data_IF_502843276151
#
_entry.id   IF_502843276151
#
_cell.length_a   1.000
_cell.length_b   1.000
_cell.length_c   1.000
_cell.angle_alpha   90.00
_cell.angle_beta   90.00
_cell.angle_gamma   90.00
#
_symmetry.space_group_name_H-M   'P 1'
#
loop_
_entity.id
_entity.type
_entity.pdbx_description
1 polymer ?
#
# COMPACT_ATOMS: atom_id res chain seq x y z
N UNK A 1 24.15 27.27 -18.44
CA UNK A 1 24.73 27.18 -17.37
C UNK A 1 24.61 25.55 -16.83
N UNK A 2 25.77 25.01 -17.59
CA UNK A 2 26.36 23.71 -16.66
C UNK A 2 26.09 23.81 -15.80
N UNK A 3 25.60 23.66 -14.32
CA UNK A 3 25.82 23.37 -13.46
C UNK A 3 27.04 22.15 -13.34
N UNK A 4 28.04 21.90 -12.97
CA UNK A 4 29.38 20.79 -12.47
C UNK A 4 28.96 21.05 -10.88
N UNK A 5 28.56 20.24 -9.95
CA UNK A 5 28.45 20.40 -8.72
C UNK A 5 29.48 19.17 -8.24
N UNK A 6 30.13 19.53 -7.04
CA UNK A 6 31.16 18.85 -6.68
C UNK A 6 30.63 16.80 -6.66
N UNK A 7 31.40 16.28 -6.35
CA UNK A 7 30.84 14.82 -5.99
C UNK A 7 31.83 14.31 -4.69
N UNK A 8 30.93 14.67 -3.54
CA UNK A 8 31.68 14.69 -2.56
C UNK A 8 30.76 12.68 -2.25
N UNK A 9 32.05 11.72 -2.20
CA UNK A 9 32.11 10.80 -1.42
C UNK A 9 31.55 10.93 -0.11
N UNK A 10 30.45 10.23 0.45
CA UNK A 10 29.77 10.37 1.90
C UNK A 10 30.44 9.82 2.61
N UNK A 11 31.75 10.13 3.74
CA UNK A 11 32.57 9.13 4.66
C UNK A 11 31.98 8.61 5.74
N UNK A 12 31.51 7.14 5.52
CA UNK A 12 30.79 6.29 6.14
C UNK A 12 31.56 6.32 7.49
N UNK A 13 33.15 6.19 7.33
CA UNK A 13 34.18 5.48 8.33
C UNK A 13 33.73 6.47 9.53
N UNK A 14 33.35 7.97 9.83
CA UNK A 14 32.93 8.89 10.68
C UNK A 14 31.79 8.11 11.62
N UNK A 15 31.46 7.07 11.25
CA UNK A 15 30.16 6.61 11.83
C UNK A 15 30.29 5.90 13.17
N UNK A 16 30.66 5.84 14.13
CA UNK A 16 31.04 4.69 15.40
C UNK A 16 29.21 4.09 15.27
N UNK A 17 29.40 3.11 14.90
CA UNK A 17 28.36 1.87 15.08
C UNK A 17 28.27 1.22 17.12
N UNK A 18 28.95 2.01 17.97
CA UNK A 18 29.16 1.02 18.90
C UNK A 18 27.64 1.34 20.15
N UNK A 19 26.86 1.76 19.23
CA UNK A 19 25.60 1.88 20.45
C UNK A 19 24.35 1.79 20.04
N UNK A 20 24.28 0.64 19.06
CA UNK A 20 23.28 -0.02 18.76
C UNK A 20 23.28 -1.53 18.86
N UNK A 21 22.66 -1.79 19.65
CA UNK A 21 22.37 -3.45 20.52
C UNK A 21 22.27 -4.54 19.23
N UNK A 22 23.25 -5.33 19.02
CA UNK A 22 22.87 -6.41 17.52
C UNK A 22 21.89 -7.02 18.40
N UNK A 23 21.00 -6.79 17.34
CA UNK A 23 19.38 -7.48 17.11
C UNK A 23 20.34 -9.65 17.27
N UNK A 24 19.27 -10.60 18.23
CA UNK A 24 19.98 -11.62 17.82
C UNK A 24 19.11 -12.33 17.00
N UNK A 25 19.41 -12.12 15.81
CA UNK A 25 19.05 -12.67 14.56
C UNK A 25 18.39 -13.97 14.00
N UNK A 26 20.18 -14.71 15.01
CA UNK A 26 20.33 -16.27 14.53
C UNK A 26 19.21 -17.27 15.27
N UNK A 27 18.36 -16.68 15.95
CA UNK A 27 17.40 -17.43 16.99
C UNK A 27 15.60 -17.28 16.75
N UNK A 28 15.66 -16.78 15.45
CA UNK A 28 14.10 -15.84 15.22
C UNK A 28 13.57 -17.03 14.49
N UNK A 29 12.43 -17.56 15.23
CA UNK A 29 11.62 -18.18 14.81
C UNK A 29 10.32 -16.46 13.83
N UNK A 30 10.51 -16.99 12.38
CA UNK A 30 10.08 -16.02 11.56
C UNK A 30 9.22 -14.56 11.94
N UNK A 31 9.25 -13.43 12.80
CA UNK A 31 9.14 -12.49 12.88
C UNK A 31 8.48 -12.00 11.77
N UNK A 32 8.39 -11.97 10.74
CA UNK A 32 7.88 -11.00 9.57
C UNK A 32 7.93 -12.72 8.59
N UNK A 33 6.77 -12.29 7.15
CA UNK A 33 7.05 -12.76 5.95
C UNK A 33 6.54 -12.40 5.06
N UNK A 34 6.78 -12.75 4.06
CA UNK A 34 6.08 -11.97 2.70
C UNK A 34 5.57 -12.62 1.96
N UNK A 35 4.28 -12.32 1.14
CA UNK A 35 3.73 -13.03 0.41
C UNK A 35 3.14 -12.37 -1.06
N UNK A 36 3.70 -12.82 -2.31
CA UNK A 36 3.56 -11.78 -3.07
C UNK A 36 2.65 -13.38 -4.32
N UNK A 37 1.84 -11.96 -5.32
CA UNK A 37 1.59 -12.72 -6.21
C UNK A 37 2.35 -12.88 -7.25
N UNK A 38 2.72 -13.58 -8.66
CA UNK A 38 3.43 -13.21 -9.68
C UNK A 38 3.47 -14.06 -10.81
N UNK A 39 3.05 -13.93 -11.60
CA UNK A 39 2.68 -14.51 -12.98
C UNK A 39 0.86 -14.59 -12.73
N UNK A 40 -0.02 -15.20 -14.05
CA UNK A 40 -1.19 -15.25 -13.59
C UNK A 40 -1.93 -16.16 -12.77
N UNK A 41 -0.82 -17.09 -12.15
CA UNK A 41 -1.38 -18.07 -11.66
C UNK A 41 -0.35 -18.14 -10.34
N UNK A 42 0.78 -17.66 -10.03
CA UNK A 42 1.72 -18.00 -8.95
C UNK A 42 1.38 -17.17 -7.57
N UNK A 43 1.84 -17.91 -6.56
CA UNK A 43 1.79 -17.24 -5.14
C UNK A 43 3.40 -17.74 -4.64
N UNK A 44 4.04 -16.74 -4.21
CA UNK A 44 4.99 -16.96 -3.66
C UNK A 44 5.37 -16.35 -2.57
N UNK A 45 6.18 -17.01 -1.72
CA UNK A 45 6.46 -16.84 0.08
C UNK A 45 7.89 -16.69 0.19
N UNK A 46 8.30 -16.00 0.88
CA UNK A 46 9.26 -15.33 1.19
C UNK A 46 9.33 -15.12 2.87
N UNK A 47 10.75 -15.61 3.46
CA UNK A 47 11.12 -15.95 4.64
C UNK A 47 9.57 -16.61 5.43
N UNK A 48 9.36 -17.75 4.98
CA UNK A 48 8.21 -18.19 5.69
C UNK A 48 9.11 -19.62 6.06
N UNK A 49 8.83 -20.14 7.33
CA UNK A 49 9.08 -21.24 7.94
C UNK A 49 8.29 -22.65 7.46
N UNK A 50 8.32 -24.04 8.15
CA UNK A 50 7.81 -25.19 7.33
C UNK A 50 6.58 -24.53 7.98
N UNK A 51 6.32 -24.63 9.35
CA UNK A 51 5.30 -24.74 9.72
C UNK A 51 4.31 -23.59 8.55
N UNK A 52 4.50 -22.54 8.49
CA UNK A 52 4.03 -21.59 7.79
C UNK A 52 3.49 -21.88 6.45
N UNK A 53 4.77 -22.69 5.61
CA UNK A 53 4.54 -23.07 4.44
C UNK A 53 2.99 -24.36 4.52
N UNK A 54 3.24 -24.95 5.10
CA UNK A 54 2.27 -26.04 5.23
C UNK A 54 0.85 -25.53 5.39
N UNK A 55 0.61 -24.48 6.33
CA UNK A 55 -0.63 -23.71 6.80
C UNK A 55 -0.84 -23.03 5.35
N UNK A 56 -0.22 -22.16 4.95
CA UNK A 56 -0.44 -21.76 3.26
C UNK A 56 -1.06 -22.93 2.66
N UNK A 57 -0.26 -23.63 2.11
CA UNK A 57 -0.91 -25.05 1.40
C UNK A 57 -2.75 -25.67 1.69
N UNK A 58 -2.88 -25.75 3.09
CA UNK A 58 -4.35 -25.90 3.44
C UNK A 58 -4.72 -25.20 3.41
N UNK A 59 -4.81 -23.66 3.64
CA UNK A 59 -5.32 -22.40 3.11
C UNK A 59 -5.86 -22.67 1.41
N UNK A 60 -4.77 -22.51 0.87
CA UNK A 60 -5.09 -22.57 -0.95
C UNK A 60 -5.93 -23.75 -0.83
N UNK A 61 -5.73 -24.94 -0.87
CA UNK A 61 -6.26 -26.17 -0.96
C UNK A 61 -7.91 -25.81 -0.32
N UNK A 62 -8.42 -25.60 0.66
CA UNK A 62 -9.48 -24.77 1.59
C UNK A 62 -10.54 -24.08 0.44
N UNK A 63 -9.91 -22.72 0.12
CA UNK A 63 -10.15 -21.73 -0.20
C UNK A 63 -10.19 -21.61 -1.57
N UNK A 64 -9.28 -22.05 -2.67
CA UNK A 64 -9.46 -22.20 -4.27
C UNK A 64 -9.63 -23.27 -5.02
N UNK A 65 -10.46 -23.29 -5.15
CA UNK A 65 -11.59 -24.37 -5.74
C UNK A 65 -10.67 -25.23 -7.01
N UNK A 66 -9.44 -24.47 -7.64
CA UNK A 66 -8.92 -25.07 -8.76
C UNK A 66 -7.61 -26.13 -7.79
N UNK A 67 -7.12 -25.97 -6.74
CA UNK A 67 -6.61 -26.37 -6.67
C UNK A 67 -4.88 -25.85 -7.19
N UNK A 68 -3.91 -26.64 -6.27
CA UNK A 68 -2.59 -26.03 -6.36
C UNK A 68 -2.14 -27.30 -7.53
N UNK A 69 -1.36 -26.73 -8.74
CA UNK A 69 -0.91 -27.22 -9.82
C UNK A 69 0.66 -27.85 -9.37
N UNK A 70 1.39 -26.86 -8.91
CA UNK A 70 2.63 -27.23 -8.91
C UNK A 70 3.10 -27.02 -7.27
N UNK A 71 4.07 -27.43 -6.84
CA UNK A 71 5.35 -26.09 -5.68
C UNK A 71 6.32 -26.87 -5.57
N UNK A 72 6.81 -25.37 -5.84
CA UNK A 72 8.27 -25.50 -5.84
C UNK A 72 9.30 -24.56 -4.99
N UNK A 73 10.63 -24.94 -4.47
CA UNK A 73 11.49 -24.39 -3.48
C UNK A 73 12.76 -23.52 -4.73
N UNK A 74 12.64 -22.07 -4.45
CA UNK A 74 13.88 -21.49 -5.78
C UNK A 74 14.43 -20.68 -4.74
N UNK A 75 15.50 -20.14 -4.56
CA UNK A 75 16.13 -18.71 -3.80
C UNK A 75 15.88 -18.87 -2.47
N UNK A 76 15.21 -19.36 -1.94
CA UNK A 76 14.86 -19.45 0.13
C UNK A 76 13.39 -19.12 -0.31
N UNK A 77 12.56 -19.18 -1.93
CA UNK A 77 11.77 -18.77 -1.95
C UNK A 77 10.18 -20.06 -2.14
N UNK A 78 9.27 -20.04 -1.74
CA UNK A 78 8.17 -21.03 -2.22
C UNK A 78 6.98 -20.68 -3.20
N UNK A 79 7.30 -21.21 -3.99
CA UNK A 79 6.46 -20.80 -5.33
C UNK A 79 5.27 -21.98 -5.13
N UNK A 80 3.77 -21.33 -5.49
CA UNK A 80 2.32 -22.33 -5.68
C UNK A 80 2.18 -21.97 -6.72
N UNK A 81 2.39 -22.68 -7.70
CA UNK A 81 1.70 -21.95 -9.27
C UNK A 81 0.14 -22.90 -8.85
N UNK A 82 -0.87 -22.59 -9.17
CA UNK A 82 -2.00 -22.45 -8.81
C UNK A 82 -2.94 -22.80 -9.98
N UNK A 83 -3.68 -23.79 -10.14
CA UNK A 83 -4.80 -24.10 -11.20
C UNK A 83 -5.33 -22.82 -11.74
N UNK A 84 -5.66 -22.67 -12.99
CA UNK A 84 -6.26 -21.88 -13.51
C UNK A 84 -5.47 -20.36 -13.25
N UNK A 85 -6.07 -19.38 -13.33
CA UNK A 85 -5.25 -18.62 -13.78
C UNK A 85 -5.95 -16.76 -12.33
N UNK A 86 -5.86 -17.09 -11.49
CA UNK A 86 -6.44 -15.89 -10.00
C UNK A 86 -6.28 -14.65 -10.11
N UNK A 87 -4.80 -14.64 -10.45
CA UNK A 87 -4.08 -13.01 -10.81
C UNK A 87 -4.05 -12.68 -12.21
N UNK A 88 -4.86 -13.42 -13.12
CA UNK A 88 -4.97 -13.05 -14.34
C UNK A 88 -6.31 -11.31 -14.58
N UNK A 89 -5.47 -10.44 -15.51
CA UNK A 89 -6.61 -9.36 -15.61
C UNK A 89 -7.56 -10.04 -16.59
N UNK A 90 -8.74 -9.75 -15.84
CA UNK A 90 -10.12 -10.12 -16.35
C UNK A 90 -10.73 -8.85 -16.76
N UNK A 91 -11.10 -8.11 -18.15
CA UNK A 91 -12.28 -7.11 -18.84
C UNK A 91 -13.77 -7.53 -18.20
N UNK A 92 -14.04 -8.46 -17.86
CA UNK A 92 -15.43 -8.84 -16.85
C UNK A 92 -15.04 -9.00 -15.51
N UNK A 93 -15.83 -8.11 -14.90
CA UNK A 93 -16.28 -7.71 -13.36
C UNK A 93 -17.16 -9.15 -12.94
N UNK A 94 -17.62 -9.92 -13.64
CA UNK A 94 -18.68 -11.25 -13.52
C UNK A 94 -17.59 -12.59 -13.77
N UNK A 95 -16.01 -12.34 -13.96
CA UNK A 95 -15.35 -13.59 -13.83
C UNK A 95 -15.40 -14.42 -12.78
N UNK A 96 -15.53 -15.66 -12.71
CA UNK A 96 -15.63 -16.23 -11.25
C UNK A 96 -14.60 -16.73 -10.58
N UNK A 97 -13.22 -16.99 -11.92
CA UNK A 97 -12.11 -17.00 -10.86
C UNK A 97 -11.73 -15.90 -10.75
N UNK A 98 -12.07 -14.35 -11.01
CA UNK A 98 -11.57 -13.19 -10.32
C UNK A 98 -12.13 -13.12 -8.80
N UNK A 99 -13.57 -13.27 -9.13
CA UNK A 99 -14.55 -13.51 -8.04
C UNK A 99 -13.56 -14.48 -6.81
N UNK A 100 -13.19 -15.35 -6.93
CA UNK A 100 -13.20 -16.80 -6.31
C UNK A 100 -11.63 -16.24 -5.83
N UNK A 101 -10.68 -15.63 -6.55
CA UNK A 101 -9.49 -15.13 -6.14
C UNK A 101 -9.75 -13.90 -4.74
N UNK A 102 -10.30 -13.34 -5.00
CA UNK A 102 -10.86 -12.41 -4.17
C UNK A 102 -11.56 -12.83 -2.74
N UNK A 103 -12.37 -13.91 -3.05
CA UNK A 103 -12.63 -14.35 -1.52
C UNK A 103 -11.79 -15.18 -1.09
N UNK A 104 -11.17 -15.53 -1.47
CA UNK A 104 -9.88 -16.37 -1.17
C UNK A 104 -8.89 -15.92 -0.41
N UNK A 105 -8.50 -14.67 -0.75
CA UNK A 105 -8.06 -13.24 -0.51
C UNK A 105 -8.42 -12.72 1.01
N UNK A 106 -9.75 -13.08 0.87
CA UNK A 106 -10.13 -12.10 2.55
C UNK A 106 -10.50 -13.53 3.30
N UNK A 107 -10.40 -15.09 3.10
CA UNK A 107 -10.44 -15.66 4.04
C UNK A 107 -8.82 -16.22 4.64
N UNK A 108 -7.98 -15.45 3.62
CA UNK A 108 -6.59 -15.91 3.80
C UNK A 108 -5.81 -15.23 4.65
N UNK A 109 -6.25 -13.39 4.56
CA UNK A 109 -6.19 -12.82 5.64
C UNK A 109 -6.61 -13.03 6.62
N UNK A 110 -8.07 -12.96 7.12
CA UNK A 110 -8.54 -13.69 8.29
C UNK A 110 -7.96 -14.70 9.06
N UNK A 111 -7.38 -16.19 8.55
CA UNK A 111 -6.75 -17.46 8.66
C UNK A 111 -5.55 -16.56 9.53
N UNK A 112 -4.82 -15.95 8.88
CA UNK A 112 -3.50 -15.45 8.70
C UNK A 112 -3.17 -14.84 10.38
N UNK A 113 -4.29 -13.86 10.11
CA UNK A 113 -4.25 -12.93 11.58
C UNK A 113 -5.22 -13.75 13.06
N UNK A 114 -6.19 -14.82 12.59
CA UNK A 114 -6.21 -15.84 13.87
C UNK A 114 -5.00 -16.89 14.35
N UNK A 115 -4.02 -16.61 13.47
CA UNK A 115 -3.09 -17.19 13.52
C UNK A 115 -1.82 -16.65 14.38
N UNK A 116 -2.08 -15.33 14.29
CA UNK A 116 -1.48 -14.12 14.79
C UNK A 116 -0.31 -13.72 13.68
N UNK A 117 -0.74 -13.23 12.31
CA UNK A 117 -0.01 -12.82 11.34
C UNK A 117 -1.18 -11.98 11.33
N UNK A 118 -0.35 -10.64 11.59
CA UNK A 118 -0.72 -9.20 11.30
C UNK A 118 -0.24 -8.54 10.15
N UNK A 119 -0.73 -8.03 8.87
CA UNK A 119 -0.48 -7.28 7.69
C UNK A 119 -0.22 -6.02 8.17
N UNK A 120 1.24 -5.71 7.45
CA UNK A 120 1.76 -4.59 8.24
C UNK A 120 1.82 -3.39 7.00
N UNK A 121 1.82 -4.25 6.09
CA UNK A 121 2.52 -3.68 4.74
C UNK A 121 1.55 -3.53 3.51
N UNK A 122 0.76 -3.55 2.18
CA UNK A 122 0.90 -3.84 0.77
C UNK A 122 1.73 -3.08 0.11
N UNK A 123 1.98 -3.20 -1.22
CA UNK A 123 2.80 -2.89 -2.22
C UNK A 123 3.35 -3.43 -3.08
N UNK A 124 2.71 -2.68 -4.17
CA UNK A 124 3.24 -3.18 -5.75
C UNK A 124 4.10 -3.01 -6.53
N UNK A 125 5.08 -3.96 -5.68
CA UNK A 125 6.70 -3.68 -6.08
C UNK A 125 7.19 -4.72 -7.47
N UNK A 126 6.16 -4.46 -8.39
CA UNK A 126 6.54 -5.11 -9.62
C UNK A 126 6.45 -4.50 -10.64
N UNK A 127 7.20 -3.49 -11.34
CA UNK A 127 7.12 -2.55 -12.78
C UNK A 127 7.26 -3.63 -13.83
N UNK A 128 7.65 -4.64 -14.48
CA UNK A 128 7.67 -5.32 -15.25
C UNK A 128 6.53 -5.81 -15.80
N UNK A 129 6.32 -5.06 -16.90
CA UNK A 129 4.98 -5.80 -17.86
C UNK A 129 3.45 -5.94 -17.61
N UNK A 130 2.83 -5.23 -17.54
CA UNK A 130 0.96 -5.31 -17.26
C UNK A 130 0.93 -6.19 -16.25
N UNK A 131 1.06 -6.52 -15.37
CA UNK A 131 0.83 -7.55 -14.17
C UNK A 131 1.88 -6.96 -12.98
N UNK A 132 1.38 -5.31 -13.26
CA UNK A 132 1.60 -4.90 -11.54
C UNK A 132 0.59 -5.76 -10.22
N UNK A 133 1.61 -6.02 -9.09
CA UNK A 133 1.25 -7.45 -8.73
C UNK A 133 1.88 -7.07 -7.35
N UNK A 134 0.56 -7.42 -5.99
CA UNK A 134 0.37 -6.84 -4.51
C UNK A 134 1.68 -8.11 -4.38
N UNK A 135 2.55 -7.43 -3.08
CA UNK A 135 3.31 -7.81 -1.99
C UNK A 135 3.06 -7.53 -0.57
N UNK A 136 2.42 -8.26 0.42
CA UNK A 136 1.78 -8.53 2.00
C UNK A 136 2.73 -8.86 2.83
N UNK A 137 3.27 -7.81 3.26
CA UNK A 137 4.45 -7.95 4.26
C UNK A 137 3.64 -8.07 5.58
N UNK A 138 3.87 -9.23 6.52
CA UNK A 138 3.06 -9.63 7.41
C UNK A 138 4.43 -9.44 8.61
N UNK A 139 3.46 -9.27 10.00
CA UNK A 139 4.29 -9.81 11.38
C UNK A 139 3.85 -10.87 12.21
N UNK A 140 4.68 -11.18 12.74
CA UNK A 140 4.19 -12.15 14.09
C UNK A 140 3.31 -11.53 14.96
N UNK A 141 2.42 -11.69 15.51
CA UNK A 141 1.15 -10.83 16.40
C UNK A 141 1.50 -12.14 17.32
N UNK A 142 -0.17 -11.73 18.22
CA UNK A 142 -0.61 -12.58 19.19
C UNK A 142 -1.97 -12.98 18.97
N UNK A 143 -2.05 -14.28 18.19
CA UNK A 143 -3.38 -14.96 17.77
C UNK A 143 -4.36 -14.40 18.53
N UNK A 144 -5.35 -14.61 17.95
CA UNK A 144 -6.66 -13.76 18.24
C UNK A 144 -7.94 -14.58 18.09
N UNK A 145 -9.08 -14.57 19.20
CA UNK A 145 -10.01 -15.31 18.77
C UNK A 145 -11.60 -14.07 17.97
N UNK A 146 -11.66 -14.35 16.63
CA UNK A 146 -12.55 -12.82 16.51
C UNK A 146 -14.12 -13.57 16.89
N UNK A 147 -14.84 -12.06 17.24
CA UNK A 147 -16.15 -11.87 17.73
C UNK A 147 -17.05 -12.85 17.18
N UNK A 148 -17.93 -14.04 17.69
CA UNK A 148 -18.84 -14.85 16.12
C UNK A 148 -19.63 -13.85 15.69
N UNK A 149 -19.48 -12.15 16.21
CA UNK A 149 -20.39 -11.06 15.19
C UNK A 149 -19.56 -10.98 13.90
N UNK A 150 -18.21 -11.39 13.53
CA UNK A 150 -17.47 -10.81 12.90
C UNK A 150 -17.01 -12.05 11.96
N UNK A 151 -17.43 -12.43 11.60
CA UNK A 151 -16.87 -13.99 10.68
C UNK A 151 -16.07 -13.81 9.73
N UNK A 152 -16.23 -12.45 9.13
CA UNK A 152 -15.37 -12.49 8.18
C UNK A 152 -14.63 -11.11 7.81
N UNK A 153 -14.02 -11.36 6.21
CA UNK A 153 -13.25 -9.90 6.03
C UNK A 153 -13.67 -8.91 5.24
N UNK A 154 -14.56 -8.36 5.59
CA UNK A 154 -15.53 -7.58 4.51
C UNK A 154 -14.03 -6.72 3.12
N UNK A 155 -14.49 -6.51 1.53
CA UNK A 155 -13.41 -5.93 1.49
C UNK A 155 -14.61 -5.45 0.43
N UNK A 156 -14.01 -4.30 -0.86
CA UNK A 156 -14.51 -3.82 -1.30
C UNK A 156 -13.80 -3.64 -2.79
N UNK A 157 -14.32 -3.93 -3.98
CA UNK A 157 -13.16 -3.40 -5.35
C UNK A 157 -14.13 -2.47 -6.23
N UNK A 158 -13.32 -1.68 -6.46
CA UNK A 158 -14.16 -0.26 -7.30
C UNK A 158 -13.66 -1.29 -9.15
N UNK A 159 -14.82 -1.87 -9.46
CA UNK A 159 -14.90 -2.16 -10.90
C UNK A 159 -15.21 -0.72 -11.83
N UNK A 160 -14.73 -0.91 -13.32
CA UNK A 160 -15.31 0.02 -14.30
C UNK A 160 -15.50 1.59 -13.87
N UNK A 161 -14.87 2.13 -12.64
CA UNK A 161 -15.13 3.42 -12.06
C UNK A 161 -16.81 3.39 -11.33
N UNK A 162 -17.91 3.00 -12.25
CA UNK A 162 -18.88 3.12 -11.62
C UNK A 162 -19.58 1.92 -10.64
N UNK A 163 -18.83 1.08 -10.21
CA UNK A 163 -19.65 -0.47 -10.13
C UNK A 163 -18.55 -0.60 -8.71
N UNK A 164 -19.26 -1.24 -7.29
CA UNK A 164 -18.66 -1.39 -6.18
C UNK A 164 -18.88 -2.70 -6.16
N UNK A 165 -17.70 -4.07 -6.25
CA UNK A 165 -17.80 -4.95 -5.40
C UNK A 165 -17.67 -5.44 -4.13
N UNK A 166 -18.47 -5.48 -3.30
CA UNK A 166 -18.64 -6.03 -2.06
C UNK A 166 -18.66 -7.15 -1.66
N UNK A 167 -17.63 -7.71 -1.31
CA UNK A 167 -17.27 -9.09 -0.44
C UNK A 167 -17.19 -9.35 1.28
N UNK A 168 -17.92 -10.87 0.98
CA UNK A 168 -17.88 -11.63 2.79
C UNK A 168 -18.54 -10.32 3.96
N UNK A 169 -19.87 -9.84 3.33
CA UNK A 169 -21.02 -8.74 3.61
C UNK A 169 -22.17 -10.13 3.99
N UNK A 170 -22.41 -9.87 5.16
CA UNK A 170 -24.10 -10.48 5.56
C UNK A 170 -24.68 -9.85 4.99
N UNK A 171 -26.38 -10.29 4.70
CA UNK A 171 -26.85 -9.87 4.15
C UNK A 171 -27.93 -8.46 4.74
N UNK A 172 -27.82 -8.09 5.76
CA UNK A 172 -28.25 -7.36 6.57
C UNK A 172 -27.30 -6.12 6.32
N UNK A 173 -25.84 -6.43 6.39
CA UNK A 173 -24.97 -5.18 5.81
C UNK A 173 -24.97 -4.89 4.48
N UNK A 174 -24.92 -5.54 3.86
CA UNK A 174 -25.52 -5.44 2.26
C UNK A 174 -26.96 -4.51 2.14
N UNK A 175 -27.87 -5.02 2.79
CA UNK A 175 -29.34 -3.89 2.95
C UNK A 175 -28.68 -2.62 3.11
N UNK A 176 -28.60 -2.38 4.56
CA UNK A 176 -27.75 -0.87 5.00
C UNK A 176 -26.92 -0.48 4.32
N UNK A 177 -25.92 -0.61 3.68
CA UNK A 177 -24.70 -0.35 2.82
C UNK A 177 -25.45 0.29 1.52
N UNK A 178 -26.20 -0.34 0.70
CA UNK A 178 -27.47 -0.07 -0.26
C UNK A 178 -28.05 1.06 0.35
N UNK A 179 -29.05 1.58 1.36
CA UNK A 179 -29.63 2.35 1.96
C UNK A 179 -28.79 3.56 2.33
N UNK A 180 -27.74 3.39 3.33
CA UNK A 180 -26.73 3.88 3.15
C UNK A 180 -26.05 4.92 1.71
N UNK A 181 -25.43 4.41 0.51
CA UNK A 181 -25.43 4.97 -0.40
C UNK A 181 -25.96 6.03 -1.08
N UNK A 182 -27.97 5.42 -0.85
CA UNK A 182 -28.98 5.97 -1.66
C UNK A 182 -29.16 7.30 -0.42
N UNK A 183 -28.71 7.53 0.91
CA UNK A 183 -28.42 8.45 1.65
C UNK A 183 -27.53 9.70 1.32
N UNK A 184 -26.28 8.79 0.83
CA UNK A 184 -25.33 9.65 1.04
C UNK A 184 -24.56 10.36 -0.05
N UNK A 185 -25.25 9.39 -1.11
CA UNK A 185 -24.41 9.65 -2.03
C UNK A 185 -25.58 10.27 -3.30
N UNK A 186 -25.30 11.68 -3.46
CA UNK A 186 -26.50 12.50 -4.22
C UNK A 186 -26.96 11.49 -5.92
N UNK A 187 -26.34 10.98 -6.23
CA UNK A 187 -27.05 10.18 -7.60
C UNK A 187 -27.32 9.23 -7.15
N UNK A 188 -27.25 8.02 -6.21
CA UNK A 188 -27.76 6.49 -5.88
C UNK A 188 -27.07 6.15 -6.87
N UNK A 189 -27.86 4.21 -6.22
CA UNK A 189 -27.63 3.40 -6.74
C UNK A 189 -28.40 3.23 -8.07
N UNK A 190 -27.73 2.96 -8.87
CA UNK A 190 -28.39 2.44 -10.07
C UNK A 190 -28.80 1.22 -10.56
N UNK A 191 -28.06 -0.28 -9.98
CA UNK A 191 -27.65 -2.08 -10.06
C UNK A 191 -27.76 -2.13 -8.92
N UNK A 192 -28.13 -3.73 -8.69
CA UNK A 192 -27.72 -4.42 -7.36
C UNK A 192 -27.78 -5.85 -8.00
N UNK A 193 -26.29 -6.36 -7.88
CA UNK A 193 -25.89 -7.61 -8.87
C UNK A 193 -25.94 -8.72 -7.40
N UNK A 194 -26.43 -9.58 -6.69
CA UNK A 194 -26.21 -10.48 -5.91
C UNK A 194 -25.01 -11.58 -6.80
N UNK A 195 -23.86 -11.69 -5.91
CA UNK A 195 -22.92 -12.46 -6.23
C UNK A 195 -22.51 -13.63 -5.34
N UNK A 196 -23.49 -14.13 -4.45
CA UNK A 196 -23.49 -15.20 -3.55
C UNK A 196 -24.42 -14.58 -2.28
N UNK A 197 -23.88 -15.65 -1.41
CA UNK A 197 -24.45 -15.46 -0.06
C UNK A 197 -24.18 -14.29 0.65
N UNK A 198 -22.79 -13.90 0.61
CA UNK A 198 -22.23 -12.65 1.00
C UNK A 198 -21.71 -11.79 0.43
N UNK A 199 -21.90 -11.58 -0.81
CA UNK A 199 -21.27 -10.84 -2.04
C UNK A 199 -22.26 -9.87 -2.65
N UNK A 200 -22.56 -8.67 -3.30
CA UNK A 200 -23.28 -7.65 -3.96
C UNK A 200 -22.39 -7.08 -4.48
N UNK A 201 -22.37 -6.71 -5.82
CA UNK A 201 -22.02 -5.94 -7.07
C UNK A 201 -22.87 -4.28 -7.01
N UNK A 202 -22.73 -3.37 -6.68
CA UNK A 202 -23.48 -2.04 -6.50
C UNK A 202 -23.28 -1.75 -7.78
N UNK A 203 -24.04 -1.16 -8.83
CA UNK A 203 -23.65 0.27 -9.82
C UNK A 203 -23.65 1.49 -9.77
N UNK A 204 -23.18 2.31 -9.51
CA UNK A 204 -23.85 3.48 -9.31
C UNK A 204 -23.79 4.63 -10.27
N UNK A 205 -25.35 5.97 -9.92
CA UNK A 205 -25.05 6.92 -11.23
C UNK A 205 -23.72 7.06 -11.12
N UNK A 206 -22.69 7.15 -11.20
CA UNK A 206 -21.04 8.17 -11.05
C UNK A 206 -19.89 7.44 -9.90
N UNK A 207 -18.90 7.84 -9.38
CA UNK A 207 -17.97 7.81 -8.47
C UNK A 207 -18.16 8.04 -7.28
N UNK A 208 -17.97 7.25 -6.48
CA UNK A 208 -18.24 6.79 -5.21
C UNK A 208 -16.84 6.61 -4.25
N UNK A 209 -17.23 7.09 -2.95
CA UNK A 209 -16.15 6.99 -1.74
C UNK A 209 -16.88 6.31 -0.25
N UNK A 210 -16.27 5.26 0.58
CA UNK A 210 -17.58 4.82 0.94
C UNK A 210 -16.92 4.05 2.65
N UNK A 211 -15.96 4.69 2.85
CA UNK A 211 -14.37 4.06 4.10
C UNK A 211 -15.33 4.50 5.49
N UNK A 212 -16.08 5.61 5.40
CA UNK A 212 -16.68 5.97 7.31
C UNK A 212 -17.98 4.94 6.91
N UNK A 213 -18.81 4.51 6.17
CA UNK A 213 -19.41 2.72 6.66
C UNK A 213 -18.82 1.74 7.49
N UNK A 214 -18.07 1.53 7.33
CA UNK A 214 -17.27 0.23 7.53
C UNK A 214 -17.02 0.91 9.25
N UNK A 215 -16.28 1.68 9.45
CA UNK A 215 -16.49 2.28 10.72
C UNK A 215 -16.84 2.23 11.67
N UNK A 216 -18.06 3.37 10.93
CA UNK A 216 -19.68 3.03 12.24
C UNK A 216 -20.16 1.48 12.32
N UNK A 217 -19.84 0.66 11.28
CA UNK A 217 -20.28 -0.84 12.00
C UNK A 217 -18.83 -1.47 12.99
N UNK A 218 -18.11 -0.66 13.14
CA UNK A 218 -16.88 -1.70 14.31
C UNK A 218 -15.98 -2.22 13.20
N UNK A 219 -15.94 -1.76 11.77
CA UNK A 219 -14.32 -2.52 11.16
C UNK A 219 -13.75 -1.18 10.75
N UNK A 220 -12.38 -1.45 10.60
CA UNK A 220 -11.55 -0.85 10.53
C UNK A 220 -10.45 -1.15 8.84
N UNK A 221 -9.87 -0.03 8.31
CA UNK A 221 -8.99 -0.52 7.32
C UNK A 221 -8.06 -1.60 7.39
N UNK A 222 -7.72 -2.54 7.14
CA UNK A 222 -6.96 -3.56 7.17
C UNK A 222 -5.91 -3.34 6.05
N UNK A 223 -5.85 -3.41 4.93
CA UNK A 223 -4.94 -2.95 3.78
C UNK A 223 -5.53 -3.46 2.69
N UNK A 224 -4.56 -3.27 1.35
CA UNK A 224 -5.12 -3.07 0.10
C UNK A 224 -4.42 -4.29 -0.46
N UNK A 225 -5.07 -4.55 -1.96
CA UNK A 225 -4.16 -5.30 -2.71
C UNK A 225 -4.64 -4.97 -4.42
N UNK A 226 -3.83 -4.60 -5.35
CA UNK A 226 -4.36 -4.76 -6.69
C UNK A 226 -4.24 -6.26 -7.25
N UNK A 227 -5.66 -6.92 -6.90
CA UNK A 227 -6.11 -8.22 -7.32
C UNK A 227 -6.25 -7.73 -8.84
N UNK A 228 -5.17 -8.97 -9.88
CA UNK A 228 -5.65 -8.69 -11.60
C UNK A 228 -5.31 -7.58 -12.51
N UNK A 229 -4.24 -6.74 -11.56
CA UNK A 229 -3.93 -5.60 -12.58
C UNK A 229 -5.29 -4.90 -12.98
N UNK A 230 -6.37 -4.75 -12.05
CA UNK A 230 -7.37 -4.43 -11.91
C UNK A 230 -7.37 -2.96 -10.96
N UNK A 231 -8.15 -2.11 -10.36
CA UNK A 231 -7.94 -1.25 -9.38
C UNK A 231 -8.07 -2.27 -8.04
N UNK A 232 -7.50 -1.37 -6.85
CA UNK A 232 -7.36 -1.96 -5.79
C UNK A 232 -8.47 -2.55 -5.27
N UNK A 233 -8.64 -3.60 -4.40
CA UNK A 233 -9.25 -4.03 -3.44
C UNK A 233 -8.83 -3.94 -2.27
N UNK A 234 -9.95 -3.28 -1.57
CA UNK A 234 -10.08 -2.71 -0.25
C UNK A 234 -10.66 -3.50 1.28
N UNK A 235 -9.70 -4.23 2.09
CA UNK A 235 -10.09 -5.03 2.76
C UNK A 235 -9.91 -4.32 4.44
N UNK A 236 -11.22 -4.99 5.30
CA UNK A 236 -11.25 -4.21 6.25
C UNK A 236 -11.37 -5.52 7.16
N UNK A 237 -11.53 -5.14 9.15
CA UNK A 237 -11.28 -6.47 10.29
C UNK A 237 -12.46 -5.18 11.12
N UNK A 238 -12.04 -6.13 12.33
CA UNK A 238 -13.48 -6.03 13.04
C UNK A 238 -12.65 -4.86 13.92
N UNK A 239 -13.26 -3.82 14.91
CA UNK A 239 -12.86 -2.81 15.54
C UNK A 239 -12.77 -3.52 17.18
N UNK A 240 -13.18 -4.85 17.07
CA UNK A 240 -12.27 -5.27 19.06
C UNK A 240 -10.72 -5.56 18.77
N UNK A 241 -10.26 -5.82 17.70
CA UNK A 241 -8.76 -6.07 18.23
C UNK A 241 -7.90 -5.04 18.54
N UNK A 242 -7.08 -5.51 19.88
CA UNK A 242 -6.07 -4.42 20.61
C UNK A 242 -5.01 -4.20 20.20
N UNK A 243 -4.64 -2.79 20.24
CA UNK A 243 -3.16 -2.31 19.18
C UNK A 243 -2.35 -3.16 20.36
N UNK A 244 -1.34 -3.49 19.42
CA UNK A 244 -0.37 -3.16 18.35
C UNK A 244 -1.71 -4.23 17.08
N UNK A 245 -2.01 -4.78 17.14
CA UNK A 245 -2.80 -5.62 15.97
C UNK A 245 -3.33 -5.11 15.03
N UNK A 246 -3.58 -4.04 15.05
CA UNK A 246 -4.23 -3.01 13.66
C UNK A 246 -2.84 -2.13 13.37
N UNK A 247 -2.97 -2.07 11.86
CA UNK A 247 -2.10 -1.23 11.14
C UNK A 247 -1.85 0.48 11.54
N UNK A 248 -2.65 0.94 12.56
CA UNK A 248 -3.19 2.27 13.05
C UNK A 248 -3.55 2.22 14.20
N UNK A 249 -2.62 4.11 14.73
CA UNK A 249 -2.94 3.95 15.87
C UNK A 249 -4.86 4.12 16.51
N UNK A 250 -5.34 4.08 17.55
CA UNK A 250 -6.28 4.15 18.28
C UNK A 250 -6.71 5.46 18.03
N UNK A 251 -8.05 5.81 17.73
CA UNK A 251 -8.75 7.08 17.37
C UNK A 251 -8.94 7.85 18.49
N UNK A 252 -8.68 8.99 18.49
CA UNK A 252 -9.56 10.60 19.17
C UNK A 252 -10.76 10.03 19.32
N UNK A 253 -11.54 11.03 19.64
CA UNK A 253 -12.80 10.92 19.97
C UNK A 253 -13.07 12.14 19.10
N UNK A 254 -14.11 12.27 18.13
CA UNK A 254 -14.85 13.58 17.68
C UNK A 254 -14.47 14.42 17.20
N UNK A 255 -13.88 14.48 15.43
CA UNK A 255 -14.53 15.57 14.44
C UNK A 255 -15.40 15.09 13.77
N UNK A 256 -16.43 15.53 13.12
CA UNK A 256 -17.37 15.40 11.93
C UNK A 256 -16.66 14.60 10.82
N UNK A 257 -15.36 14.77 10.46
CA UNK A 257 -14.96 14.52 9.64
C UNK A 257 -13.94 13.24 10.36
N UNK A 258 -13.37 11.68 10.23
CA UNK A 258 -12.66 10.89 10.17
C UNK A 258 -12.05 10.84 9.06
N UNK A 259 -12.48 11.29 7.89
CA UNK A 259 -10.93 10.59 7.19
C UNK A 259 -11.53 11.81 5.98
N UNK A 260 -9.93 12.05 5.21
CA UNK A 260 -9.94 12.89 4.10
C UNK A 260 -8.94 12.18 2.38
N UNK A 261 -9.17 12.44 1.48
CA UNK A 261 -8.26 11.93 0.59
C UNK A 261 -7.54 13.01 -0.50
N UNK A 262 -6.61 12.58 -0.57
CA UNK A 262 -6.14 13.33 -1.97
C UNK A 262 -5.68 12.84 -2.66
N UNK A 263 -5.95 13.13 -3.94
CA UNK A 263 -5.85 12.38 -5.03
C UNK A 263 -4.95 13.27 -6.00
N UNK A 264 -3.61 12.18 -6.84
CA UNK A 264 -2.75 12.95 -7.46
C UNK A 264 -3.29 12.44 -8.43
N UNK A 265 -3.49 13.25 -10.01
CA UNK A 265 -4.70 13.50 -10.69
C UNK A 265 -3.70 13.99 -12.06
N UNK A 266 -3.66 12.94 -13.34
CA UNK A 266 -3.21 12.90 -14.35
C UNK A 266 -1.88 13.48 -14.13
N UNK A 267 -1.43 14.65 -14.36
CA UNK A 267 0.40 14.69 -14.30
C UNK A 267 0.79 15.64 -13.74
N UNK A 268 -0.05 16.69 -12.86
CA UNK A 268 -0.15 17.75 -12.13
C UNK A 268 -1.52 18.26 -11.52
N UNK A 269 -2.27 17.46 -11.01
CA UNK A 269 -3.40 18.23 -10.31
C UNK A 269 -3.11 17.28 -8.97
N UNK A 270 -3.40 18.13 -7.81
CA UNK A 270 -3.80 17.78 -6.29
C UNK A 270 -5.09 18.09 -5.92
N UNK A 271 -5.96 16.55 -5.89
CA UNK A 271 -7.21 17.24 -5.26
C UNK A 271 -7.46 16.77 -3.87
N UNK A 272 -8.27 17.54 -3.15
CA UNK A 272 -8.42 17.23 -1.84
C UNK A 272 -10.13 17.22 -1.61
N UNK A 273 -10.35 16.23 -1.55
CA UNK A 273 -11.37 15.21 -1.16
C UNK A 273 -11.95 15.30 -0.03
N UNK A 274 -13.08 15.73 0.70
CA UNK A 274 -13.34 15.98 2.12
C UNK A 274 -12.66 16.48 3.31
N UNK A 275 -11.62 17.72 2.68
CA UNK A 275 -10.45 17.75 3.57
C UNK A 275 -10.64 19.02 4.00
N UNK A 276 -10.84 18.95 5.74
CA UNK A 276 -11.04 19.98 6.44
C UNK A 276 -10.11 21.47 5.82
N UNK A 277 -10.76 22.52 6.28
CA UNK A 277 -10.04 23.74 5.61
C UNK A 277 -9.15 24.04 6.22
N UNK A 278 -9.00 23.73 7.53
CA UNK A 278 -7.64 24.13 7.99
C UNK A 278 -6.58 23.45 7.21
N UNK A 279 -6.92 22.59 6.89
CA UNK A 279 -5.66 21.25 5.99
C UNK A 279 -5.37 22.01 5.02
N UNK A 280 -6.23 22.64 3.95
CA UNK A 280 -6.45 22.96 3.14
C UNK A 280 -5.21 24.37 2.74
N UNK A 281 -5.36 24.85 3.99
CA UNK A 281 -3.86 26.00 3.87
C UNK A 281 -2.67 25.82 4.31
N UNK A 282 -2.53 24.23 4.81
CA UNK A 282 -1.42 23.57 5.66
C UNK A 282 -0.47 23.10 3.94
N UNK A 283 -1.48 21.72 3.08
CA UNK A 283 -0.99 21.52 1.94
C UNK A 283 -0.54 22.76 1.02
N UNK A 284 -1.34 23.77 1.02
CA UNK A 284 -0.96 25.37 0.30
C UNK A 284 0.75 25.78 0.44
N UNK A 285 0.77 26.10 1.88
CA UNK A 285 2.15 26.30 2.17
C UNK A 285 3.11 25.30 1.98
N UNK A 286 2.88 24.01 1.98
CA UNK A 286 3.64 23.18 2.39
C UNK A 286 4.06 23.07 0.01
N UNK A 287 3.10 22.84 -0.23
CA UNK A 287 3.33 23.15 -2.07
C UNK A 287 4.39 24.47 -2.14
N UNK A 288 3.82 25.19 -1.91
CA UNK A 288 4.69 26.82 -1.93
C UNK A 288 6.09 26.42 -1.72
N UNK A 289 6.36 25.50 -0.50
CA UNK A 289 7.70 25.46 0.21
C UNK A 289 8.96 24.57 -0.92
N UNK A 290 8.07 22.89 -0.65
CA UNK A 290 8.62 22.13 -1.45
C UNK A 290 8.74 22.08 -3.14
N UNK A 291 7.64 22.49 -3.64
CA UNK A 291 7.77 21.74 -5.11
C UNK A 291 8.08 23.43 -5.29
N UNK A 292 9.31 23.74 -6.09
CA UNK A 292 9.85 24.64 -6.40
C UNK A 292 9.35 25.99 -8.05
N UNK A 293 8.44 24.73 -8.68
CA UNK A 293 7.66 25.40 -9.79
C UNK A 293 6.66 25.77 -9.19
N UNK A 294 6.16 25.51 -7.91
CA UNK A 294 4.68 26.49 -7.65
C UNK A 294 3.59 25.34 -7.96
N UNK A 295 2.58 26.72 -7.68
CA UNK A 295 1.01 26.46 -8.06
C UNK A 295 0.69 27.25 -8.99
N UNK A 296 0.48 26.39 -10.25
CA UNK A 296 -0.18 27.50 -11.59
C UNK A 296 -1.77 28.23 -11.02
N UNK A 297 -2.58 27.26 -10.84
CA UNK A 297 -4.39 27.40 -10.17
C UNK A 297 -4.56 27.17 -9.46
N UNK A 298 -5.77 27.60 -8.20
CA UNK A 298 -6.35 26.79 -7.04
C UNK A 298 -7.73 27.16 -7.38
N UNK A 299 -8.00 25.83 -7.51
CA UNK A 299 -10.32 25.98 -7.73
C UNK A 299 -10.60 25.19 -6.61
N UNK A 300 -11.69 26.09 -5.79
CA UNK A 300 -12.56 24.67 -5.21
C UNK A 300 -13.93 24.83 -6.09
N UNK A 301 -14.43 23.76 -5.93
CA UNK A 301 -15.54 22.80 -7.00
C UNK A 301 -16.63 22.41 -5.67
N UNK A 302 -17.49 22.59 -5.17
CA UNK A 302 -18.45 21.91 -4.14
C UNK A 302 -17.82 22.40 -3.04
N UNK A 303 -17.48 20.88 -2.53
CA UNK A 303 -16.68 20.54 -1.22
C UNK A 303 -15.33 20.05 -1.34
N UNK A 304 -14.77 20.01 -3.34
CA UNK A 304 -12.97 19.67 -2.84
C UNK A 304 -12.63 20.66 -3.69
N UNK A 305 -11.19 20.76 -3.30
CA UNK A 305 -9.83 21.70 -3.74
C UNK A 305 -8.94 21.18 -4.68
N UNK A 306 -8.70 21.54 -5.91
CA UNK A 306 -8.14 20.83 -6.77
C UNK A 306 -6.78 22.46 -6.94
N UNK A 307 -5.45 21.45 -6.88
CA UNK A 307 -4.37 22.66 -6.82
C UNK A 307 -3.96 22.23 -8.22
N UNK A 308 -3.58 23.04 -8.96
CA UNK A 308 -2.82 22.89 -10.32
C UNK A 308 -1.46 23.00 -10.33
N UNK A 309 -0.46 22.20 -10.08
CA UNK A 309 1.21 22.59 -10.22
C UNK A 309 1.61 22.87 -11.47
N UNK A 310 2.30 24.09 -10.91
CA UNK A 310 3.51 24.05 -12.48
C UNK A 310 4.19 23.45 -12.54
N UNK A 311 4.05 22.59 -14.05
CA UNK A 311 5.27 21.06 -14.10
C UNK A 311 4.54 20.19 -14.32
N UNK A 312 4.87 18.85 -13.98
CA UNK A 312 4.89 17.39 -14.03
C UNK A 312 4.78 16.73 -13.20
N UNK A 313 4.68 16.64 -11.84
CA UNK A 313 4.76 16.03 -10.25
C UNK A 313 5.18 14.57 -10.85
N UNK A 314 3.74 14.52 -11.13
CA UNK A 314 2.80 12.72 -10.95
C UNK A 314 3.55 12.15 -12.61
N UNK A 315 4.01 12.79 -13.56
CA UNK A 315 4.83 12.06 -14.30
C UNK A 315 6.38 12.68 -14.48
N UNK A 316 7.15 13.25 -13.51
CA UNK A 316 8.10 13.58 -13.59
C UNK A 316 9.43 12.60 -13.86
N UNK A 317 10.28 13.03 -14.13
CA UNK A 317 11.53 12.53 -15.31
C UNK A 317 12.67 13.73 -14.45
N UNK A 318 14.36 12.30 -14.22
CA UNK A 318 14.93 13.28 -13.53
C UNK A 318 15.04 13.70 -12.33
N UNK A 319 15.92 15.05 -11.91
CA UNK A 319 15.57 15.43 -10.56
C UNK A 319 14.12 15.89 -10.09
N UNK A 320 13.52 16.39 -11.27
CA UNK A 320 12.01 16.35 -10.92
C UNK A 320 11.36 14.99 -9.85
N UNK A 321 11.71 14.09 -10.08
CA UNK A 321 11.23 12.61 -9.24
C UNK A 321 11.53 12.91 -8.05
N UNK A 322 12.60 13.41 -7.62
CA UNK A 322 12.96 13.75 -5.86
C UNK A 322 12.27 14.65 -5.22
N UNK A 323 12.38 15.73 -6.04
CA UNK A 323 11.24 17.02 -5.74
C UNK A 323 9.80 16.28 -5.66
N UNK A 324 9.39 15.72 -6.20
CA UNK A 324 7.80 15.62 -6.31
C UNK A 324 7.77 14.70 -5.12
N UNK A 325 8.48 13.27 -4.76
CA UNK A 325 8.53 12.56 -3.45
C UNK A 325 8.79 13.29 -2.46
N UNK A 326 9.52 14.09 -2.48
CA UNK A 326 9.91 15.24 -1.30
C UNK A 326 8.94 16.19 -0.84
N UNK A 327 8.29 16.27 -1.68
CA UNK A 327 6.48 16.79 -1.41
C UNK A 327 5.66 16.04 -1.34
N UNK A 328 5.21 15.30 -1.58
CA UNK A 328 4.59 14.01 -1.06
C UNK A 328 4.86 13.40 0.81
N UNK A 329 6.52 13.68 0.65
CA UNK A 329 7.05 12.96 2.22
C UNK A 329 6.43 14.32 3.26
N UNK A 330 6.62 15.69 2.99
CA UNK A 330 6.49 16.79 3.57
C UNK A 330 5.17 17.39 4.19
N UNK A 331 4.31 16.63 2.51
CA UNK A 331 2.64 17.01 3.17
C UNK A 331 2.25 15.74 4.12
N UNK A 332 2.82 14.25 4.04
CA UNK A 332 2.36 13.55 4.79
C UNK A 332 2.74 14.01 6.61
N UNK A 333 4.13 14.04 6.63
CA UNK A 333 4.60 14.33 7.78
C UNK A 333 3.85 15.87 8.57
N UNK A 334 3.84 16.84 7.69
CA UNK A 334 2.76 18.43 8.00
C UNK A 334 1.02 17.70 8.36
N UNK A 335 0.77 16.95 7.64
CA UNK A 335 -0.77 16.10 8.13
C UNK A 335 -0.46 15.64 9.46
N UNK A 336 0.45 14.58 9.62
CA UNK A 336 0.92 13.99 10.94
C UNK A 336 0.50 14.69 11.95
N UNK A 337 1.68 16.13 11.80
CA UNK A 337 1.80 16.94 13.02
C UNK A 337 0.59 17.54 13.32
N UNK A 338 -0.73 18.11 12.41
CA UNK A 338 -2.15 17.96 12.94
C UNK A 338 -3.08 17.33 12.96
N UNK A 339 -2.74 15.62 13.01
CA UNK A 339 -3.42 14.76 13.54
C UNK A 339 -4.05 14.17 12.56
N UNK A 340 -3.27 14.09 11.67
CA UNK A 340 -3.95 13.39 9.87
C UNK A 340 -2.53 12.21 9.41
N UNK A 341 -3.14 10.99 9.81
CA UNK A 341 -1.78 10.04 8.96
C UNK A 341 -2.47 9.69 7.63
N UNK A 342 -1.81 9.20 7.10
CA UNK A 342 -1.60 8.29 6.00
C UNK A 342 -2.59 7.20 5.91
N UNK A 343 -3.67 6.56 5.62
CA UNK A 343 -3.67 5.22 6.06
C UNK A 343 -3.57 4.65 4.96
N UNK A 344 -3.80 4.84 3.60
CA UNK A 344 -3.57 3.96 2.19
C UNK A 344 -3.39 4.56 1.30
N UNK A 345 -2.80 4.79 0.32
CA UNK A 345 -2.77 4.37 -1.08
C UNK A 345 -3.49 3.24 -1.96
N UNK A 346 -4.41 4.22 -3.14
CA UNK A 346 -5.34 3.07 -3.64
C UNK A 346 -5.06 3.80 -5.49
N UNK A 347 -5.18 2.87 -6.09
CA UNK A 347 -4.94 2.69 -7.55
C UNK A 347 -6.28 2.98 -7.95
N UNK A 348 -7.33 3.76 -8.55
CA UNK A 348 -8.90 3.39 -8.73
C UNK A 348 -9.30 3.57 -10.25
N UNK A 349 -8.18 3.79 -11.34
CA UNK A 349 -8.64 3.51 -12.56
C UNK A 349 -6.92 2.45 -13.13
N UNK A 350 -6.81 2.20 -14.65
CA UNK A 350 -5.63 1.57 -15.13
C UNK A 350 -5.33 2.13 -16.20
N UNK A 351 -5.17 3.79 -15.97
CA UNK A 351 -4.67 4.87 -17.05
C UNK A 351 -3.98 5.10 -17.14
N UNK A 352 -2.75 5.40 -18.14
CA UNK A 352 -1.39 6.11 -17.92
C UNK A 352 -1.48 7.38 -17.21
N UNK A 353 -3.14 8.08 -17.25
CA UNK A 353 -3.41 9.18 -17.05
C UNK A 353 -4.02 9.13 -15.59
N UNK A 354 -3.99 7.69 -14.74
CA UNK A 354 -4.72 7.63 -14.02
C UNK A 354 -4.33 8.68 -12.59
N UNK A 355 -5.63 8.60 -11.73
CA UNK A 355 -5.71 8.85 -10.22
C UNK A 355 -5.78 8.13 -9.08
N UNK A 356 -4.41 8.41 -8.32
CA UNK A 356 -3.90 7.79 -7.33
C UNK A 356 -4.56 8.14 -6.14
N UNK A 357 -4.81 7.76 -5.35
CA UNK A 357 -5.73 8.08 -3.80
C UNK A 357 -5.17 8.11 -2.51
N UNK A 358 -5.04 9.11 -1.71
CA UNK A 358 -4.10 8.89 -0.78
C UNK A 358 -5.13 9.18 0.37
N UNK A 359 -5.67 8.29 1.22
CA UNK A 359 -6.23 8.18 2.08
C UNK A 359 -6.06 8.68 3.45
N UNK A 360 -6.32 9.56 3.84
CA UNK A 360 -6.08 10.10 5.53
C UNK A 360 -7.10 9.75 6.72
N UNK A 361 -6.94 9.37 7.17
CA UNK A 361 -7.47 9.67 8.96
C UNK A 361 -7.05 10.44 9.86
N UNK A 362 -7.52 10.88 10.80
CA UNK A 362 -7.17 11.34 11.80
C UNK A 362 -6.77 11.18 13.17
N UNK A 363 -6.08 11.09 13.68
CA UNK A 363 -4.86 10.66 14.17
C UNK A 363 -4.33 11.57 15.69
N UNK A 364 -3.87 11.36 17.29
CA UNK A 364 -3.08 12.04 18.09
C UNK A 364 -2.17 12.73 16.98
N UNK A 365 -1.93 13.67 17.25
CA UNK A 365 -1.08 14.78 17.23
C UNK A 365 0.48 14.52 17.27
N UNK A 366 1.18 14.13 16.30
CA UNK A 366 2.47 14.09 17.22
C UNK A 366 3.94 14.44 16.10
N UNK A 367 4.57 14.57 16.43
CA UNK A 367 5.85 15.30 15.63
C UNK A 367 6.83 13.77 15.04
N UNK A 368 6.70 13.40 13.79
CA UNK A 368 7.10 12.36 13.26
C UNK A 368 8.29 13.03 12.23
N UNK A 369 9.46 12.17 12.24
CA UNK A 369 9.85 12.45 10.71
C UNK A 369 9.88 11.46 9.71
N UNK A 370 9.56 12.16 8.36
CA UNK A 370 8.75 11.00 7.20
C UNK A 370 10.44 10.88 6.23
N UNK A 371 10.52 9.66 6.16
CA UNK A 371 11.35 9.43 4.86
C UNK A 371 10.43 9.09 3.80
N UNK A 372 11.17 9.12 2.44
CA UNK A 372 10.55 8.27 1.24
C UNK A 372 11.95 7.18 1.20
N UNK A 373 11.22 5.78 1.17
CA UNK A 373 12.32 4.88 0.01
C UNK A 373 11.69 4.56 -1.23
N UNK A 374 12.28 5.20 -2.24
CA UNK A 374 11.87 4.70 -3.53
C UNK A 374 13.14 3.23 -4.22
N UNK A 375 12.13 2.33 -4.54
CA UNK A 375 12.73 1.49 -5.54
C UNK A 375 12.65 2.32 -7.01
N UNK A 376 14.04 2.53 -8.20
CA UNK A 376 13.80 3.09 -8.53
C UNK A 376 14.69 2.22 -10.02
N UNK A 377 14.15 2.63 -11.38
CA UNK A 377 15.27 2.00 -12.51
C UNK A 377 14.72 0.51 -12.20
N UNK A 378 15.77 -0.40 -12.48
CA UNK A 378 15.65 -2.03 -12.18
C UNK A 378 16.58 -2.17 -10.92
N UNK A 379 18.07 -1.60 -10.84
CA UNK A 379 18.97 -1.98 -9.55
C UNK A 379 19.12 -0.72 -8.82
N UNK A 380 17.88 0.42 -8.10
CA UNK A 380 18.27 1.64 -7.56
C UNK A 380 17.15 1.54 -6.42
N UNK A 381 18.33 2.12 -5.07
CA UNK A 381 16.89 2.08 -4.03
C UNK A 381 17.72 3.99 -3.73
N UNK A 382 16.67 4.40 -3.47
CA UNK A 382 16.44 5.57 -3.21
C UNK A 382 16.04 6.47 -1.87
N UNK A 383 16.76 6.75 -0.82
CA UNK A 383 16.47 7.49 0.12
C UNK A 383 16.30 8.84 0.05
N UNK A 384 14.97 9.16 -0.06
CA UNK A 384 14.85 10.65 0.30
C UNK A 384 13.79 10.86 1.58
N UNK A 385 14.83 12.44 2.43
CA UNK A 385 14.74 12.72 3.55
C UNK A 385 14.83 11.66 4.53
N UNK A 386 15.64 10.84 4.28
CA UNK A 386 16.34 9.84 5.67
C UNK A 386 17.12 10.64 6.57
N UNK A 387 17.04 10.31 7.73
CA UNK A 387 18.36 10.44 8.67
C UNK A 387 19.41 9.35 8.61
N UNK A 388 20.82 10.11 8.96
CA UNK A 388 21.75 9.22 8.22
C UNK A 388 22.07 8.14 8.85
N UNK A 389 21.41 7.97 10.30
CA UNK A 389 21.88 6.42 11.02
C UNK A 389 20.40 5.77 10.37
N UNK A 390 19.64 5.94 9.89
CA UNK A 390 18.50 5.46 9.33
C UNK A 390 19.37 5.01 7.56
N UNK A 391 19.95 5.63 6.72
CA UNK A 391 20.67 5.63 5.46
C UNK A 391 21.54 4.30 6.01
N UNK A 392 22.69 4.50 7.07
CA UNK A 392 23.69 3.19 7.30
C UNK A 392 22.91 2.37 7.67
N UNK A 393 21.49 2.08 8.45
CA UNK A 393 20.91 0.79 8.85
C UNK A 393 20.03 -0.01 7.44
N UNK A 394 20.02 0.83 6.70
CA UNK A 394 19.44 -0.10 4.90
C UNK A 394 20.80 -0.08 4.17
N UNK A 395 21.72 0.76 4.07
CA UNK A 395 23.15 0.13 3.56
C UNK A 395 23.74 -1.18 4.03
N UNK A 396 23.88 -1.84 5.33
CA UNK A 396 24.57 -2.23 6.24
C UNK A 396 23.42 -3.71 5.67
N UNK A 397 22.09 -3.03 5.93
CA UNK A 397 21.21 -4.16 5.73
C UNK A 397 21.27 -4.98 3.95
N UNK A 398 21.75 -3.90 2.91
CA UNK A 398 21.80 -4.70 1.73
C UNK A 398 23.21 -5.21 1.55
N UNK A 399 24.26 -4.75 2.22
CA UNK A 399 25.33 -5.24 2.16
C UNK A 399 25.11 -7.26 3.25
N UNK A 400 24.45 -7.40 4.04
CA UNK A 400 24.24 -8.70 4.57
C UNK A 400 23.41 -9.33 4.01
N UNK A 401 22.19 -8.76 3.44
CA UNK A 401 21.49 -9.56 2.97
C UNK A 401 21.19 -9.84 0.97
N UNK A 402 21.65 -8.77 0.77
CA UNK A 402 21.29 -8.94 -0.70
C UNK A 402 22.72 -9.71 -1.65
N UNK A 403 22.65 -10.92 -1.89
CA UNK A 403 23.94 -11.57 -2.03
C UNK A 403 25.01 -10.82 -3.23
N UNK A 404 24.30 -9.76 -4.05
CA UNK A 404 25.41 -9.13 -4.93
C UNK A 404 26.11 -7.86 -4.47
N UNK A 405 25.54 -7.36 -3.45
CA UNK A 405 25.81 -6.65 -2.89
C UNK A 405 25.60 -5.16 -3.35
N UNK A 406 26.21 -3.82 -2.63
CA UNK A 406 26.19 -2.44 -3.10
C UNK A 406 27.26 -2.03 -4.61
N UNK A 407 27.00 -2.17 -5.80
CA UNK A 407 27.45 -1.24 -6.35
C UNK A 407 28.13 0.27 -6.45
N UNK A 408 27.11 1.41 -6.18
CA UNK A 408 27.71 1.98 -5.83
C UNK A 408 26.93 3.10 -4.68
N UNK A 409 27.35 4.16 -3.65
CA UNK A 409 26.41 4.98 -3.08
C UNK A 409 26.98 6.21 -3.57
N UNK A 410 25.50 7.02 -3.60
CA UNK A 410 25.57 8.12 -4.13
C UNK A 410 24.50 9.32 -2.83
N UNK A 411 25.20 10.37 -2.69
CA UNK A 411 24.27 11.29 -1.80
C UNK A 411 24.24 12.74 -2.75
N UNK A 412 23.38 12.79 -3.58
CA UNK A 412 22.70 14.27 -4.36
C UNK A 412 21.55 14.78 -3.94
N UNK A 413 21.58 15.14 -2.63
CA UNK A 413 20.10 15.80 -2.80
C UNK A 413 19.07 14.41 -2.02
N UNK A 414 19.47 13.54 -2.12
CA UNK A 414 18.75 11.87 -1.88
C UNK A 414 19.96 11.04 -1.64
N UNK A 415 19.82 9.95 -0.81
CA UNK A 415 20.84 9.09 -1.01
C UNK A 415 20.43 8.14 -2.12
N UNK A 416 21.41 7.84 -2.89
CA UNK A 416 21.17 6.58 -4.25
C UNK A 416 21.98 5.28 -3.89
N UNK A 417 21.44 4.60 -3.30
CA UNK A 417 21.94 2.89 -3.57
C UNK A 417 21.93 2.22 -4.65
N UNK A 418 22.62 2.10 -6.05
CA UNK A 418 23.06 0.73 -7.13
C UNK A 418 23.39 -0.62 -6.14
N UNK A 419 22.29 -1.42 -6.65
CA UNK A 419 22.47 -2.59 -6.12
C UNK A 419 22.96 -3.91 -7.06
N UNK A 420 23.81 -4.67 -6.60
CA UNK A 420 24.12 -5.78 -7.84
C UNK A 420 25.75 -5.91 -7.67
N UNK A 421 26.45 -6.66 -8.79
CA UNK A 421 28.02 -6.99 -8.76
C UNK A 421 28.66 -6.15 -8.74
N UNK A 422 29.52 -5.49 -7.78
CA UNK A 422 30.18 -4.39 -8.08
C UNK A 422 31.61 -5.37 -8.70
N UNK A 423 31.68 -4.04 -9.58
CA UNK A 423 32.61 -4.65 -10.87
C UNK A 423 34.26 -4.79 -10.85
N UNK A 424 34.70 -3.97 -9.61
CA UNK A 424 35.58 -3.96 -8.80
C UNK A 424 35.79 -5.17 -7.61
N UNK A 425 35.22 -5.70 -7.53
CA UNK A 425 35.18 -6.92 -7.37
C UNK A 425 35.62 -8.35 -7.75
N UNK A 426 35.72 -8.94 -8.82
CA UNK A 426 35.57 -8.79 -10.07
C UNK A 426 37.12 -9.09 -10.14
N UNK A 427 37.30 -7.82 -10.07
CA UNK A 427 38.87 -7.58 -10.88
C UNK A 427 39.64 -8.38 -9.54
N UNK A 428 39.57 -8.20 -8.21
CA UNK A 428 39.99 -8.46 -7.21
C UNK A 428 40.33 -10.13 -7.11
N UNK A 429 39.52 -11.03 -7.74
CA UNK A 429 39.60 -12.65 -7.73
C UNK A 429 40.07 -13.37 -9.27
N UNK A 430 41.14 -12.08 -10.26
CA UNK A 430 41.94 -12.40 -11.04
C UNK A 430 43.48 -12.22 -10.69
#
# INVERSE_FOLDING_TARGET
MTYELETDEVDISSINASDLDQPPWDKMESISFCVKSFSSDKLTLLHSDQALINYIRMLLEKYWPQGIQQCQQRDGAIEYKLCGYPFQHTWSDTNSESLQAQIMCGYFLKELLTQGWTLVASSDLSRYSHLERTAWFFRRSTPIVLDQRYTNVPNFTVSKGDRLIFLHLNQQMQRELIALINTTYRKGVQEVLQLGPDGVRIKLNGYPWLLQYFEQRGYYFYGNASLQGQTDTVYFMPLTLPWPLRINPPLEPASENRYFAIGLDRKDRLRLLNCPTVLDNIIEVTILQFWPKGIQDKKQIGYWFEYKLAGYPWCASGYETVEARLLLTQIFQNLHMHGWAIMAALDTSRSLDDTSFLIFRSTPSHSMHYMCLSLNEIDKIRLINAPNDVVKVVHDAIQTYYTYGIQRFENYGSVRILIGINPDAILALE
#
